data_IF_912762578985
#
_entry.id   IF_912762578985
#
_cell.length_a   1.000
_cell.length_b   1.000
_cell.length_c   1.000
_cell.angle_alpha   90.00
_cell.angle_beta   90.00
_cell.angle_gamma   90.00
#
_symmetry.space_group_name_H-M   'P 1'
#
loop_
_entity.id
_entity.type
_entity.pdbx_description
1 polymer ?
#
# COMPACT_ATOMS: atom_id res chain seq x y z
N UNK A 1 6.77 82.18 5.22
CA UNK A 1 5.48 80.98 5.60
C UNK A 1 5.72 79.61 5.80
N UNK A 2 5.19 79.31 6.52
CA UNK A 2 5.66 77.90 6.82
C UNK A 2 5.82 76.66 6.76
N UNK A 3 6.50 75.79 7.07
CA UNK A 3 7.52 75.12 8.29
C UNK A 3 7.42 73.51 8.52
N UNK A 4 8.11 72.54 8.67
CA UNK A 4 8.07 71.65 9.35
C UNK A 4 7.53 70.34 8.90
N UNK A 5 8.41 69.28 9.17
CA UNK A 5 8.57 68.12 8.67
C UNK A 5 7.76 66.83 9.58
N UNK A 6 7.60 65.90 9.83
CA UNK A 6 6.98 64.62 8.89
C UNK A 6 5.92 63.73 9.74
N UNK A 7 5.05 63.00 9.15
CA UNK A 7 5.06 61.66 9.84
C UNK A 7 4.19 60.45 8.70
N UNK A 8 5.17 59.64 9.02
CA UNK A 8 4.90 58.17 8.65
C UNK A 8 3.85 57.79 9.30
N UNK A 9 3.06 56.61 8.33
CA UNK A 9 1.65 55.88 9.10
C UNK A 9 1.68 54.58 8.43
N UNK A 10 2.08 53.77 8.81
CA UNK A 10 1.96 52.29 8.29
C UNK A 10 0.70 52.05 8.24
N UNK A 11 0.06 50.78 7.45
CA UNK A 11 -1.39 50.37 7.82
C UNK A 11 -1.18 49.71 9.19
N UNK A 12 -2.07 49.93 9.99
CA UNK A 12 -2.65 49.28 11.48
C UNK A 12 -2.78 47.98 10.98
N UNK A 13 -2.65 46.81 12.16
CA UNK A 13 -2.90 45.38 12.31
C UNK A 13 -4.57 44.70 12.49
N UNK A 14 -5.52 46.18 12.75
CA UNK A 14 -6.60 45.99 13.44
C UNK A 14 -7.61 46.83 12.97
N UNK A 15 -7.97 47.20 11.08
CA UNK A 15 -9.59 47.37 10.42
C UNK A 15 -10.16 46.20 11.07
N UNK A 16 -11.53 46.79 11.51
CA UNK A 16 -12.06 45.92 11.56
C UNK A 16 -13.55 46.17 10.51
N UNK A 17 -13.99 44.79 9.74
CA UNK A 17 -14.57 45.26 8.55
C UNK A 17 -16.68 45.71 8.97
N UNK A 18 -16.53 46.96 7.88
CA UNK A 18 -17.60 47.45 7.96
C UNK A 18 -18.69 46.15 8.10
N UNK A 19 -20.22 46.72 9.10
CA UNK A 19 -21.17 45.98 9.05
C UNK A 19 -22.27 46.05 8.10
N UNK A 20 -22.28 46.94 7.01
CA UNK A 20 -23.17 46.91 6.20
C UNK A 20 -22.83 46.68 4.95
N UNK A 21 -22.13 45.93 4.64
CA UNK A 21 -21.48 45.39 3.06
C UNK A 21 -22.55 44.55 2.63
N UNK A 22 -23.43 44.43 1.41
CA UNK A 22 -24.47 43.81 1.28
C UNK A 22 -24.19 42.32 0.74
N UNK A 23 -24.63 41.06 1.51
CA UNK A 23 -24.43 40.18 1.77
C UNK A 23 -24.18 39.20 0.77
N UNK A 24 -23.01 39.05 0.24
CA UNK A 24 -23.13 37.65 -0.81
C UNK A 24 -23.40 36.48 -0.29
N UNK A 25 -24.15 35.64 -0.97
CA UNK A 25 -24.50 34.52 -0.63
C UNK A 25 -23.73 33.35 -0.52
N UNK A 26 -23.09 33.40 0.89
CA UNK A 26 -22.56 32.52 1.20
C UNK A 26 -23.23 30.79 0.77
N UNK A 27 -22.10 30.07 0.07
CA UNK A 27 -22.25 28.95 -0.18
C UNK A 27 -21.91 27.66 0.66
N UNK A 28 -23.05 27.08 0.92
CA UNK A 28 -23.56 25.80 2.36
C UNK A 28 -22.05 25.53 2.55
N UNK A 29 -21.75 25.60 3.79
CA UNK A 29 -20.01 25.27 4.39
C UNK A 29 -19.76 23.91 4.20
N UNK A 30 -20.35 22.98 3.73
CA UNK A 30 -20.27 21.70 3.20
C UNK A 30 -19.30 21.29 1.92
N UNK A 31 -20.08 21.86 1.17
CA UNK A 31 -19.10 21.91 -0.14
C UNK A 31 -17.44 22.56 -0.75
N UNK A 32 -17.47 24.30 0.24
CA UNK A 32 -16.47 24.48 0.46
C UNK A 32 -15.40 23.68 0.81
N UNK A 33 -15.82 22.82 1.67
CA UNK A 33 -14.68 22.26 2.94
C UNK A 33 -13.98 20.73 1.87
N UNK A 34 -14.82 20.37 1.36
CA UNK A 34 -14.50 19.16 0.21
C UNK A 34 -13.60 19.49 -0.95
N UNK A 35 -13.93 20.86 -1.40
CA UNK A 35 -13.01 21.76 -2.79
C UNK A 35 -11.56 22.26 -2.08
N UNK A 36 -11.94 22.60 -0.76
CA UNK A 36 -10.50 22.98 -0.18
C UNK A 36 -9.33 21.68 -0.30
N UNK A 37 -9.91 20.59 0.38
CA UNK A 37 -9.17 19.35 0.37
C UNK A 37 -8.95 18.87 -0.98
N UNK A 38 -9.71 18.25 -1.86
CA UNK A 38 -9.35 18.34 -3.21
C UNK A 38 -8.78 19.54 -4.08
N UNK A 39 -9.24 20.28 -3.76
CA UNK A 39 -8.70 21.27 -4.95
C UNK A 39 -7.69 22.66 -4.09
N UNK A 40 -7.09 22.56 -3.99
CA UNK A 40 -5.84 23.32 -2.96
C UNK A 40 -5.73 24.79 -3.67
N UNK A 41 -6.32 25.07 -4.99
CA UNK A 41 -5.45 26.70 -5.65
C UNK A 41 -4.80 26.46 -6.67
N UNK A 42 -4.36 27.75 -7.40
CA UNK A 42 -3.89 27.78 -8.69
C UNK A 42 -2.41 27.09 -8.57
N UNK A 43 -2.09 27.45 -7.48
CA UNK A 43 -0.42 26.95 -7.18
C UNK A 43 -0.07 25.45 -6.59
N UNK A 44 -1.33 24.34 -6.77
CA UNK A 44 -1.46 22.78 -6.32
C UNK A 44 -0.75 22.29 -7.91
N UNK A 45 0.13 21.26 -7.84
CA UNK A 45 0.32 20.26 -8.21
C UNK A 45 -0.49 19.78 -9.62
N UNK A 46 0.26 20.02 -10.96
CA UNK A 46 -0.86 19.78 -11.91
C UNK A 46 -1.53 18.78 -11.95
N UNK A 47 -1.56 17.33 -10.97
CA UNK A 47 -2.27 16.31 -10.85
C UNK A 47 -3.45 16.40 -10.35
N UNK A 48 -3.60 17.64 -9.32
CA UNK A 48 -4.37 18.24 -8.08
C UNK A 48 -5.40 18.92 -9.17
N UNK A 49 -4.17 19.80 -9.80
CA UNK A 49 -5.36 20.90 -10.82
C UNK A 49 -6.74 20.30 -11.80
N UNK A 50 -5.84 18.99 -12.38
CA UNK A 50 -6.47 18.39 -13.20
C UNK A 50 -7.72 17.12 -13.05
N UNK A 51 -7.66 17.03 -11.67
CA UNK A 51 -8.82 16.46 -11.07
C UNK A 51 -10.28 16.39 -11.53
N UNK A 52 -10.64 15.20 -12.31
CA UNK A 52 -11.99 14.90 -12.64
C UNK A 52 -12.74 15.96 -12.10
N UNK A 53 -14.03 16.46 -11.95
CA UNK A 53 -15.24 17.77 -11.74
C UNK A 53 -16.20 16.68 -12.08
N UNK A 54 -16.38 15.54 -12.67
CA UNK A 54 -17.37 15.14 -12.63
C UNK A 54 -17.28 13.13 -12.86
N UNK A 55 -17.96 12.29 -13.63
CA UNK A 55 -17.88 11.41 -13.55
C UNK A 55 -17.55 11.27 -15.25
N UNK A 56 -17.71 12.16 -16.23
CA UNK A 56 -17.28 12.11 -17.74
C UNK A 56 -16.44 12.83 -18.13
N UNK A 57 -15.78 13.39 -16.84
CA UNK A 57 -14.02 13.36 -17.01
C UNK A 57 -12.92 12.25 -16.45
N UNK A 58 -13.86 11.09 -16.12
CA UNK A 58 -13.14 9.72 -15.39
C UNK A 58 -12.82 8.86 -16.99
N UNK A 59 -11.62 8.89 -16.47
CA UNK A 59 -11.09 7.49 -17.75
C UNK A 59 -10.72 6.37 -17.13
N UNK A 60 -10.71 5.44 -18.27
CA UNK A 60 -10.43 4.23 -18.06
C UNK A 60 -11.32 2.74 -16.91
N UNK A 61 -11.51 3.90 -16.59
CA UNK A 61 -12.77 2.65 -15.52
C UNK A 61 -13.91 2.83 -15.80
N UNK A 62 -14.24 2.86 -16.98
CA UNK A 62 -16.00 2.28 -17.94
C UNK A 62 -16.66 1.11 -17.18
N UNK A 63 -15.95 0.44 -16.85
CA UNK A 63 -16.60 -1.26 -15.80
C UNK A 63 -17.12 -0.67 -14.66
N UNK A 64 -16.63 0.59 -14.15
CA UNK A 64 -17.45 1.17 -12.41
C UNK A 64 -18.38 2.36 -13.01
N UNK A 65 -18.03 2.73 -13.96
CA UNK A 65 -19.15 4.35 -14.45
C UNK A 65 -20.14 4.14 -16.03
N UNK A 66 -20.33 2.78 -16.23
CA UNK A 66 -21.40 2.37 -17.54
C UNK A 66 -23.08 3.02 -16.34
N UNK A 67 -23.87 3.61 -17.00
CA UNK A 67 -25.08 3.63 -16.56
C UNK A 67 -25.84 2.59 -15.67
N UNK A 68 -26.39 2.48 -14.86
CA UNK A 68 -26.83 1.91 -13.94
C UNK A 68 -25.85 1.25 -12.80
N UNK A 69 -24.81 1.24 -12.54
CA UNK A 69 -23.44 1.11 -11.86
C UNK A 69 -24.17 1.58 -10.77
N UNK A 70 -23.38 0.71 -9.51
CA UNK A 70 -23.66 1.29 -7.94
C UNK A 70 -22.91 2.71 -7.91
N UNK A 71 -21.69 2.75 -8.36
CA UNK A 71 -20.95 3.23 -7.87
C UNK A 71 -21.46 4.97 -8.94
N UNK A 72 -22.01 5.20 -10.16
CA UNK A 72 -22.73 5.93 -10.85
C UNK A 72 -24.01 6.18 -10.16
N UNK A 73 -24.81 5.65 -9.28
CA UNK A 73 -25.99 5.67 -8.49
C UNK A 73 -25.46 6.46 -7.39
N UNK A 74 -24.50 5.85 -6.70
CA UNK A 74 -24.07 6.76 -5.53
C UNK A 74 -23.93 7.92 -5.80
N UNK A 75 -22.55 8.90 -6.86
CA UNK A 75 -22.22 9.42 -7.38
C UNK A 75 -23.58 10.64 -7.59
N UNK A 76 -24.22 9.98 -8.47
CA UNK A 76 -25.93 10.78 -9.17
C UNK A 76 -27.02 10.81 -7.79
N UNK A 77 -26.74 10.26 -6.43
CA UNK A 77 -27.52 10.85 -5.70
C UNK A 77 -28.06 9.34 -4.97
N UNK A 78 -28.24 8.49 -5.50
CA UNK A 78 -29.35 7.18 -5.75
C UNK A 78 -28.68 6.46 -4.71
N UNK A 79 -27.86 6.16 -3.69
CA UNK A 79 -27.33 5.58 -2.20
C UNK A 79 -26.96 5.62 -1.07
N UNK A 80 -26.93 4.99 -0.11
CA UNK A 80 -26.64 5.57 1.12
C UNK A 80 -25.50 4.34 1.60
N UNK A 81 -24.96 3.21 0.45
CA UNK A 81 -24.36 2.33 1.12
C UNK A 81 -22.90 2.90 0.78
N UNK A 82 -21.72 2.52 2.31
CA UNK A 82 -20.49 2.87 1.75
C UNK A 82 -19.62 2.13 1.10
N UNK A 83 -18.51 2.54 0.84
CA UNK A 83 -17.71 1.98 -0.34
C UNK A 83 -16.82 1.83 -0.35
N UNK A 84 -15.64 1.05 -0.35
CA UNK A 84 -13.97 0.72 -0.15
C UNK A 84 -13.51 0.49 -2.14
N UNK A 85 -12.93 1.85 -2.47
CA UNK A 85 -12.15 1.83 -3.60
C UNK A 85 -10.82 1.15 -3.33
N UNK A 86 -10.39 0.63 -4.15
CA UNK A 86 -8.91 -0.56 -4.23
C UNK A 86 -8.63 -0.53 -4.74
N UNK A 87 -6.83 -0.55 -5.69
CA UNK A 87 -6.53 -0.83 -7.20
C UNK A 87 -5.27 0.22 -6.98
N UNK A 88 -4.38 -0.42 -8.06
CA UNK A 88 -3.03 0.47 -7.73
C UNK A 88 -2.85 1.82 -7.62
N UNK A 89 -2.21 2.52 -7.81
CA UNK A 89 -1.77 4.06 -7.27
C UNK A 89 -2.00 4.69 -9.24
N UNK A 90 -2.46 6.19 -8.55
CA UNK A 90 -2.47 6.90 -9.75
C UNK A 90 -4.22 6.61 -10.65
N UNK A 91 -4.71 5.33 -10.09
CA UNK A 91 -6.10 5.01 -10.82
C UNK A 91 -6.92 5.19 -10.58
N UNK A 92 -7.07 6.60 -9.75
CA UNK A 92 -8.16 7.55 -9.47
C UNK A 92 -8.96 7.40 -8.59
N UNK A 93 -8.45 6.82 -7.32
CA UNK A 93 -9.58 6.47 -6.09
C UNK A 93 -9.50 8.02 -5.51
N UNK A 94 -8.99 8.42 -5.10
CA UNK A 94 -8.92 9.64 -4.45
C UNK A 94 -10.17 10.61 -5.25
N UNK A 95 -9.96 10.51 -6.79
CA UNK A 95 -10.80 11.46 -7.31
C UNK A 95 -12.19 10.88 -7.52
N UNK A 96 -12.43 9.66 -7.64
CA UNK A 96 -14.04 8.54 -7.28
C UNK A 96 -14.17 9.02 -6.01
N UNK A 97 -13.27 9.29 -5.13
CA UNK A 97 -13.90 9.59 -4.03
C UNK A 97 -14.53 11.34 -3.72
N UNK A 98 -13.35 11.97 -4.31
CA UNK A 98 -13.95 13.48 -4.10
C UNK A 98 -15.76 13.56 -4.95
N UNK A 99 -15.61 13.11 -6.24
CA UNK A 99 -16.56 13.19 -7.00
C UNK A 99 -18.32 12.60 -6.23
N UNK A 100 -17.94 11.40 -5.51
CA UNK A 100 -19.10 10.54 -4.36
C UNK A 100 -19.37 11.90 -3.14
N UNK A 101 -18.42 12.21 -3.37
CA UNK A 101 -18.58 13.47 -1.93
C UNK A 101 -19.61 14.63 -2.73
N UNK A 102 -18.78 15.50 -3.40
CA UNK A 102 -19.48 16.69 -4.08
C UNK A 102 -20.96 16.57 -4.88
N UNK A 103 -21.44 15.29 -5.58
CA UNK A 103 -22.58 15.40 -6.04
C UNK A 103 -23.42 15.01 -4.93
N UNK A 104 -23.54 14.96 -4.09
CA UNK A 104 -24.99 14.50 -3.09
C UNK A 104 -25.11 15.72 -1.87
N UNK A 105 -24.67 16.78 -1.99
CA UNK A 105 -25.00 17.94 -1.13
C UNK A 105 -25.17 17.48 0.37
N UNK A 106 -24.19 16.18 0.71
CA UNK A 106 -24.01 16.04 1.76
C UNK A 106 -22.46 16.74 2.43
N UNK A 107 -22.39 16.75 4.08
CA UNK A 107 -21.02 17.64 4.47
C UNK A 107 -20.21 16.06 4.12
N UNK A 108 -19.02 16.93 4.22
CA UNK A 108 -17.74 16.15 3.84
C UNK A 108 -17.05 16.23 4.87
N UNK A 109 -16.07 15.43 5.22
CA UNK A 109 -15.00 15.44 6.32
C UNK A 109 -13.84 14.44 5.80
N UNK A 110 -13.06 14.51 5.86
CA UNK A 110 -11.60 13.87 5.27
C UNK A 110 -10.56 13.54 6.27
N UNK A 111 -9.93 12.26 6.63
CA UNK A 111 -9.56 11.82 7.38
C UNK A 111 -7.87 10.99 6.19
N UNK A 112 -6.80 11.72 6.50
CA UNK A 112 -5.74 10.71 6.27
C UNK A 112 -5.36 9.06 7.35
N UNK A 113 -5.33 8.39 6.82
CA UNK A 113 -5.07 7.15 8.06
C UNK A 113 -3.62 7.39 8.57
N UNK A 114 -2.83 8.37 7.84
CA UNK A 114 -1.28 7.91 8.12
C UNK A 114 -1.38 9.16 9.78
N UNK A 115 -1.98 10.17 9.61
CA UNK A 115 -2.08 11.26 10.17
C UNK A 115 -3.27 11.31 11.73
N UNK A 116 -4.60 10.67 11.33
CA UNK A 116 -5.45 10.50 12.14
C UNK A 116 -5.22 9.04 13.46
N UNK A 117 -5.61 9.43 14.65
CA UNK A 117 -5.68 8.19 15.88
C UNK A 117 -6.89 8.29 15.69
N UNK A 118 -7.59 7.43 16.92
CA UNK A 118 -8.56 6.83 17.22
C UNK A 118 -9.66 8.16 18.15
N UNK A 119 -8.83 8.86 18.76
CA UNK A 119 -9.54 10.21 19.36
C UNK A 119 -10.33 11.00 17.81
N UNK A 120 -9.64 11.14 16.86
CA UNK A 120 -9.66 12.19 15.66
C UNK A 120 -11.03 11.28 14.99
N UNK A 121 -10.74 10.19 15.04
CA UNK A 121 -11.77 9.63 14.43
C UNK A 121 -13.25 9.37 14.99
N UNK A 122 -13.41 9.15 16.53
CA UNK A 122 -14.43 9.53 17.38
C UNK A 122 -14.96 10.91 17.06
N UNK A 123 -14.28 12.26 16.76
CA UNK A 123 -14.42 13.36 17.04
C UNK A 123 -15.25 13.56 15.76
N UNK A 124 -14.94 13.13 14.36
CA UNK A 124 -15.79 13.45 13.39
C UNK A 124 -16.52 12.46 13.68
N UNK A 125 -16.93 11.15 13.72
CA UNK A 125 -18.28 10.55 14.25
C UNK A 125 -18.93 11.14 15.18
N UNK A 126 -18.65 11.82 16.42
CA UNK A 126 -19.46 12.18 17.28
C UNK A 126 -20.11 13.40 16.69
N UNK A 127 -19.43 14.56 15.13
CA UNK A 127 -20.00 15.48 14.90
C UNK A 127 -20.82 16.00 13.94
N UNK A 128 -20.63 14.41 13.15
CA UNK A 128 -21.65 13.73 12.22
C UNK A 128 -22.81 13.74 12.51
N UNK A 129 -22.72 12.78 13.49
CA UNK A 129 -24.11 12.21 14.49
C UNK A 129 -24.57 13.59 15.34
N UNK A 130 -24.10 14.57 15.65
CA UNK A 130 -24.82 15.92 16.00
C UNK A 130 -25.48 16.59 14.93
N UNK A 131 -24.52 16.42 13.04
CA UNK A 131 -25.11 17.53 12.39
C UNK A 131 -26.32 16.36 11.91
N UNK A 132 -26.58 15.26 11.41
CA UNK A 132 -27.27 14.69 11.20
C UNK A 132 -28.67 14.65 12.17
N UNK A 133 -28.72 14.59 13.22
CA UNK A 133 -29.79 14.70 14.40
C UNK A 133 -30.46 15.86 14.31
N UNK A 134 -29.76 17.52 13.99
CA UNK A 134 -30.27 18.62 14.19
C UNK A 134 -30.35 19.28 12.91
N UNK A 135 -29.78 18.72 11.77
CA UNK A 135 -29.90 19.27 10.37
C UNK A 135 -30.44 18.37 9.43
N UNK A 136 -30.55 17.46 9.72
CA UNK A 136 -30.90 16.14 8.87
C UNK A 136 -30.29 15.76 7.19
N UNK A 137 -28.89 16.13 7.55
CA UNK A 137 -27.47 16.09 6.35
C UNK A 137 -27.03 15.05 7.65
N UNK A 138 -26.75 13.80 6.12
CA UNK A 138 -25.69 13.08 6.38
C UNK A 138 -24.25 13.22 6.10
N UNK A 139 -23.28 13.02 6.48
CA UNK A 139 -21.97 13.02 6.22
C UNK A 139 -21.09 12.33 5.64
N UNK A 140 -20.36 12.69 4.62
CA UNK A 140 -19.51 11.64 4.01
C UNK A 140 -17.92 11.58 4.66
N UNK A 141 -17.64 10.68 5.48
CA UNK A 141 -16.41 10.31 5.86
C UNK A 141 -15.20 9.34 4.93
N UNK A 142 -14.33 10.29 3.89
CA UNK A 142 -13.50 9.72 3.61
C UNK A 142 -12.26 9.58 4.24
N UNK A 143 -11.60 8.19 4.11
CA UNK A 143 -10.56 7.85 4.77
C UNK A 143 -9.48 7.08 3.41
N UNK A 144 -8.42 7.96 3.24
CA UNK A 144 -7.21 7.40 2.49
C UNK A 144 -6.50 6.47 3.09
N UNK A 145 -6.09 5.87 2.21
CA UNK A 145 -5.10 4.37 2.82
C UNK A 145 -5.46 3.41 3.77
N UNK A 146 -6.75 3.15 4.15
CA UNK A 146 -7.22 2.67 5.41
C UNK A 146 -6.90 1.65 6.00
N UNK A 147 -6.09 0.75 4.82
CA UNK A 147 -5.19 0.03 5.28
C UNK A 147 -4.16 -0.10 6.61
N UNK A 148 -4.04 1.48 6.74
CA UNK A 148 -3.18 2.29 7.47
C UNK A 148 -3.75 1.90 8.69
N UNK A 149 -5.31 2.09 8.80
CA UNK A 149 -5.75 2.26 10.07
C UNK A 149 -5.59 0.97 11.44
N UNK A 150 -4.95 0.66 11.88
CA UNK A 150 -4.99 -0.07 13.09
C UNK A 150 -6.46 -0.80 13.52
N UNK A 151 -6.87 -1.92 14.16
CA UNK A 151 -7.94 -2.92 14.02
C UNK A 151 -8.94 -1.60 14.72
N UNK A 152 -8.18 -0.81 15.96
CA UNK A 152 -9.11 -0.39 17.11
C UNK A 152 -9.76 1.01 16.39
N UNK A 153 -9.03 1.42 15.25
CA UNK A 153 -9.24 2.68 14.66
C UNK A 153 -10.32 2.42 13.60
N UNK A 154 -10.49 1.28 13.22
CA UNK A 154 -11.17 0.78 11.96
C UNK A 154 -12.65 0.00 13.25
N UNK A 155 -12.03 -0.59 14.26
CA UNK A 155 -13.59 -0.79 15.28
C UNK A 155 -13.92 0.52 15.70
N UNK A 156 -13.66 1.36 15.51
CA UNK A 156 -14.31 2.76 16.05
C UNK A 156 -15.58 3.12 14.87
N UNK A 157 -15.47 2.85 13.59
CA UNK A 157 -15.82 3.20 12.61
C UNK A 157 -17.49 2.68 12.43
N UNK A 158 -17.38 0.90 12.73
CA UNK A 158 -18.47 0.24 12.84
C UNK A 158 -19.69 0.51 13.42
N UNK A 159 -20.10 0.73 14.30
CA UNK A 159 -21.33 1.72 14.73
C UNK A 159 -21.37 2.87 14.05
N UNK A 160 -20.50 3.79 13.60
CA UNK A 160 -21.29 5.14 12.57
C UNK A 160 -21.63 4.66 11.25
N UNK A 161 -21.08 3.24 10.63
CA UNK A 161 -21.55 2.80 9.20
C UNK A 161 -23.09 2.17 9.58
N UNK A 162 -22.98 1.45 10.35
CA UNK A 162 -24.18 0.18 11.16
C UNK A 162 -25.36 1.59 10.96
N UNK A 163 -24.90 2.34 11.40
CA UNK A 163 -26.10 3.44 11.98
C UNK A 163 -26.46 4.31 10.83
N UNK A 164 -25.73 4.11 10.16
CA UNK A 164 -25.61 5.50 8.79
C UNK A 164 -25.59 6.99 9.25
N UNK A 165 -24.81 7.04 10.35
CA UNK A 165 -24.06 8.28 10.87
C UNK A 165 -23.57 8.93 9.87
N UNK A 166 -22.82 7.97 9.29
CA UNK A 166 -21.27 8.37 7.77
C UNK A 166 -21.73 7.26 6.86
N UNK A 167 -21.94 8.31 5.81
CA UNK A 167 -21.29 7.16 4.70
C UNK A 167 -19.73 7.25 4.11
N UNK A 168 -19.23 6.47 4.41
CA UNK A 168 -17.79 6.01 4.57
C UNK A 168 -17.61 5.88 2.97
N UNK A 169 -16.17 6.34 2.73
CA UNK A 169 -15.24 6.18 1.70
C UNK A 169 -14.53 6.01 1.92
N UNK A 170 -13.77 4.97 1.52
CA UNK A 170 -12.25 4.45 1.74
C UNK A 170 -11.63 4.45 1.11
N UNK A 171 -9.95 4.61 0.45
CA UNK A 171 -9.88 4.13 -0.46
C UNK A 171 -8.32 3.45 0.38
N UNK A 172 -7.64 2.67 -0.75
CA UNK A 172 -6.76 1.56 -0.44
C UNK A 172 -5.70 1.11 -1.49
N UNK A 173 -4.62 1.05 -1.66
CA UNK A 173 -3.82 0.35 -2.36
C UNK A 173 -3.44 -1.02 -2.02
N UNK A 174 -3.59 -1.76 -1.08
CA UNK A 174 -4.01 -2.76 -0.48
C UNK A 174 -4.98 -3.49 -1.06
N UNK A 175 -5.67 -4.68 -1.15
CA UNK A 175 -6.63 -6.25 -1.01
C UNK A 175 -7.33 -5.64 -0.17
N UNK A 176 -8.42 -5.18 -0.03
CA UNK A 176 -9.04 -5.01 1.37
C UNK A 176 -9.61 -6.15 2.08
N UNK A 177 -9.57 -7.39 1.64
CA UNK A 177 -9.90 -8.66 2.38
C UNK A 177 -8.46 -8.78 3.56
N UNK A 178 -7.49 -8.23 3.40
CA UNK A 178 -6.48 -8.60 4.42
C UNK A 178 -6.29 -7.48 5.34
N UNK A 179 -6.48 -6.15 4.66
CA UNK A 179 -6.29 -5.03 5.65
C UNK A 179 -7.67 -4.05 6.78
N UNK A 180 -8.65 -4.85 5.69
CA UNK A 180 -9.79 -4.49 6.33
C UNK A 180 -10.79 -5.33 7.32
N UNK A 181 -11.39 -4.51 8.17
CA UNK A 181 -11.77 -5.62 9.34
C UNK A 181 -13.35 -6.51 8.57
N UNK A 182 -13.48 -7.77 9.02
CA UNK A 182 -14.56 -8.48 7.55
C UNK A 182 -15.83 -7.66 8.39
N UNK A 183 -16.18 -6.98 9.54
CA UNK A 183 -17.36 -6.35 9.80
C UNK A 183 -17.56 -5.02 8.84
N UNK A 184 -16.52 -4.02 8.59
CA UNK A 184 -16.51 -2.98 7.69
C UNK A 184 -16.92 -3.38 6.03
N UNK A 185 -16.23 -4.38 5.68
CA UNK A 185 -16.48 -5.41 4.65
C UNK A 185 -17.67 -5.89 4.23
N UNK A 186 -18.06 -6.22 4.72
CA UNK A 186 -19.50 -6.70 4.92
C UNK A 186 -20.73 -5.57 4.70
N UNK A 187 -20.37 -4.52 5.26
CA UNK A 187 -21.71 -3.62 4.96
C UNK A 187 -20.97 -2.35 4.12
N UNK A 188 -20.44 -2.69 3.27
CA UNK A 188 -19.26 -1.77 2.27
C UNK A 188 -19.57 -2.18 0.51
N UNK A 189 -19.79 -1.47 -0.75
CA UNK A 189 -19.32 -2.06 -1.53
C UNK A 189 -17.80 -1.75 -1.74
N UNK A 190 -17.35 -3.00 -2.26
CA UNK A 190 -15.68 -3.22 -2.93
C UNK A 190 -15.95 -2.53 -4.08
N UNK A 191 -15.06 -2.01 -4.69
CA UNK A 191 -14.78 -1.21 -5.97
C UNK A 191 -13.24 -1.64 -6.52
N UNK A 192 -13.19 -2.08 -7.40
CA UNK A 192 -11.74 -2.43 -7.76
C UNK A 192 -11.69 -1.54 -8.82
N UNK A 193 -10.56 -0.19 -8.90
CA UNK A 193 -9.85 -0.13 -9.85
C UNK A 193 -8.57 -0.59 -10.37
N UNK A 194 -8.99 -0.52 -11.90
CA UNK A 194 -7.76 -1.10 -12.80
C UNK A 194 -6.83 -0.44 -13.11
N UNK A 195 -5.28 -0.89 -13.49
CA UNK A 195 -4.34 -0.13 -14.20
C UNK A 195 -4.79 0.71 -15.10
N UNK A 196 -4.60 1.89 -15.58
CA UNK A 196 -4.84 2.81 -17.10
C UNK A 196 -4.36 1.55 -17.66
N UNK A 197 -5.22 1.93 -19.34
CA UNK A 197 -4.37 1.88 -20.48
C UNK A 197 -3.50 2.77 -21.08
N UNK A 198 -2.35 2.43 -22.17
CA UNK A 198 -2.11 3.69 -22.83
C UNK A 198 -2.74 4.53 -23.54
N UNK A 199 -4.02 4.26 -23.79
CA UNK A 199 -4.90 4.90 -24.66
C UNK A 199 -5.81 6.23 -23.02
N UNK A 200 -5.95 5.46 -22.36
CA UNK A 200 -6.37 6.58 -21.24
C UNK A 200 -5.62 7.55 -20.44
N UNK A 201 -4.33 6.91 -20.42
CA UNK A 201 -3.23 7.90 -19.81
C UNK A 201 -2.70 8.90 -21.27
N UNK A 202 -2.64 8.65 -22.85
CA UNK A 202 -2.63 9.71 -23.34
C UNK A 202 -3.70 10.34 -23.18
N UNK A 203 -4.88 10.12 -23.37
CA UNK A 203 -6.62 10.91 -23.25
C UNK A 203 -6.04 12.03 -22.12
N UNK A 204 -5.73 11.70 -20.83
CA UNK A 204 -5.06 12.60 -19.61
C UNK A 204 -4.31 13.29 -19.72
N UNK A 205 -2.87 13.30 -20.55
CA UNK A 205 -1.67 13.77 -21.43
C UNK A 205 -2.28 15.46 -21.82
N UNK A 206 -3.40 14.61 -22.93
CA UNK A 206 -3.45 15.71 -24.24
C UNK A 206 -4.78 17.05 -23.60
N UNK A 207 -5.49 16.18 -22.31
CA UNK A 207 -6.82 16.79 -21.75
C UNK A 207 -5.48 17.37 -20.98
N UNK A 208 -4.65 17.62 -20.20
CA UNK A 208 -3.94 18.68 -19.42
C UNK A 208 -2.77 19.59 -20.11
N UNK A 209 -2.86 19.32 -21.22
CA UNK A 209 -1.78 20.15 -22.14
C UNK A 209 -2.92 21.41 -22.59
N UNK A 210 -4.06 20.76 -23.27
CA UNK A 210 -5.14 21.84 -23.60
C UNK A 210 -6.11 22.59 -22.37
N UNK A 211 -6.41 21.68 -21.46
CA UNK A 211 -7.19 22.37 -20.39
C UNK A 211 -7.05 23.74 -19.70
N UNK A 212 -7.82 24.21 -19.21
CA UNK A 212 -7.26 26.03 -18.47
C UNK A 212 -6.63 25.93 -17.62
N UNK A 213 -7.57 24.38 -16.50
CA UNK A 213 -6.90 24.00 -15.30
C UNK A 213 -5.62 23.53 -15.49
N UNK A 214 -5.11 22.92 -17.00
CA UNK A 214 -4.01 22.25 -17.10
C UNK A 214 -2.66 23.37 -17.14
N UNK A 215 -2.11 23.03 -18.17
CA UNK A 215 -1.04 24.19 -19.28
C UNK A 215 -1.71 24.75 -20.16
N UNK A 216 -3.32 24.51 -20.26
CA UNK A 216 -3.66 26.00 -21.61
C UNK A 216 -2.82 26.41 -23.05
N UNK A 217 -2.66 24.92 -23.04
CA UNK A 217 -2.15 25.41 -24.23
C UNK A 217 -0.39 25.85 -24.99
N UNK A 218 0.39 26.28 -23.33
CA UNK A 218 1.14 27.06 -22.85
C UNK A 218 2.53 26.01 -23.62
N UNK A 219 1.94 24.83 -24.15
CA UNK A 219 3.70 24.30 -24.59
C UNK A 219 2.51 22.91 -25.38
N UNK A 220 3.46 22.51 -26.41
CA UNK A 220 3.22 21.10 -26.78
C UNK A 220 4.41 20.17 -26.52
N UNK A 221 4.23 18.81 -26.96
CA UNK A 221 4.47 17.73 -26.57
C UNK A 221 4.79 17.18 -27.96
N UNK A 222 6.35 16.15 -28.38
CA UNK A 222 6.22 15.64 -29.80
C UNK A 222 5.80 14.17 -29.54
N UNK A 223 5.25 13.87 -30.24
CA UNK A 223 4.50 12.32 -30.79
C UNK A 223 5.42 11.46 -29.85
N UNK A 224 6.89 11.23 -30.13
CA UNK A 224 7.57 10.10 -29.65
C UNK A 224 7.86 10.70 -28.08
N UNK A 225 8.03 11.58 -27.47
CA UNK A 225 8.12 12.15 -25.94
C UNK A 225 6.53 12.07 -25.23
N UNK A 226 5.50 11.60 -26.06
CA UNK A 226 4.33 11.97 -25.35
C UNK A 226 4.13 10.24 -25.08
N UNK A 227 4.54 9.02 -26.89
CA UNK A 227 4.53 7.47 -26.13
C UNK A 227 5.77 7.54 -25.27
N UNK A 228 6.59 8.28 -25.41
CA UNK A 228 7.03 7.41 -24.00
C UNK A 228 7.15 8.39 -22.66
N UNK A 229 6.34 9.26 -22.39
CA UNK A 229 5.84 9.51 -21.38
C UNK A 229 4.77 8.95 -21.27
N UNK A 230 3.93 7.84 -22.23
CA UNK A 230 3.22 7.51 -21.59
C UNK A 230 3.51 5.96 -21.12
N UNK A 231 4.61 5.01 -21.79
CA UNK A 231 4.97 4.32 -21.03
C UNK A 231 5.63 4.15 -20.18
N UNK A 232 6.21 5.79 -19.78
CA UNK A 232 6.80 5.67 -17.94
C UNK A 232 5.95 5.95 -17.25
N UNK A 233 4.65 6.42 -17.51
CA UNK A 233 3.49 6.37 -16.62
C UNK A 233 3.06 5.27 -15.84
N UNK A 234 3.14 3.73 -17.21
CA UNK A 234 2.82 2.38 -16.15
C UNK A 234 1.33 2.08 -15.92
N UNK A 235 0.31 2.75 -16.47
CA UNK A 235 -0.89 3.37 -16.14
C UNK A 235 -1.34 3.73 -15.10
N UNK A 236 -0.62 4.79 -14.53
CA UNK A 236 -0.59 5.95 -13.61
C UNK A 236 -0.88 7.39 -13.92
N UNK A 237 -2.11 7.80 -14.12
CA UNK A 237 -2.44 8.93 -14.56
C UNK A 237 -1.73 9.62 -13.47
N UNK A 238 -1.35 10.18 -12.46
CA UNK A 238 -0.37 10.86 -10.94
C UNK A 238 0.88 11.08 -11.45
N UNK A 239 1.35 10.30 -11.91
CA UNK A 239 2.74 10.03 -12.24
C UNK A 239 2.97 10.86 -13.58
N UNK A 240 2.36 10.16 -14.91
CA UNK A 240 2.00 10.89 -15.97
C UNK A 240 1.89 12.60 -15.94
N UNK A 241 1.40 13.19 -15.18
CA UNK A 241 1.18 14.37 -14.58
C UNK A 241 2.07 15.06 -14.29
N UNK A 242 2.46 14.35 -13.37
CA UNK A 242 3.84 14.98 -12.31
C UNK A 242 4.81 14.75 -13.50
N UNK A 243 5.58 14.27 -14.27
CA UNK A 243 6.01 14.02 -15.20
C UNK A 243 6.02 15.08 -16.04
N UNK A 244 5.19 15.42 -16.96
CA UNK A 244 4.63 16.23 -17.78
C UNK A 244 4.45 17.48 -17.08
N UNK A 245 4.44 18.08 -15.69
CA UNK A 245 4.28 19.06 -15.10
C UNK A 245 5.72 19.64 -15.04
N UNK A 246 7.01 18.79 -15.05
CA UNK A 246 8.21 18.71 -14.96
C UNK A 246 8.87 18.65 -15.98
N UNK A 247 8.24 18.33 -16.83
CA UNK A 247 8.61 18.58 -18.72
C UNK A 247 8.67 19.91 -18.68
N UNK A 248 7.10 20.51 -18.72
CA UNK A 248 6.56 21.50 -18.74
C UNK A 248 7.25 22.57 -18.29
N UNK A 249 8.09 22.85 -17.42
CA UNK A 249 8.75 23.61 -16.20
C UNK A 249 9.95 23.76 -17.23
N UNK A 250 10.61 23.13 -17.89
CA UNK A 250 11.91 22.87 -18.03
C UNK A 250 11.83 23.56 -19.50
N UNK A 251 11.06 24.01 -20.03
CA UNK A 251 10.64 24.63 -21.64
C UNK A 251 10.04 26.35 -21.55
N UNK A 252 10.54 27.22 -22.30
CA UNK A 252 9.86 28.10 -22.55
C UNK A 252 8.05 27.92 -23.08
N UNK A 253 7.57 28.76 -23.07
CA UNK A 253 5.94 29.18 -23.74
C UNK A 253 5.94 29.17 -25.15
N UNK A 254 5.03 28.47 -25.75
CA UNK A 254 5.62 27.92 -26.80
C UNK A 254 6.20 27.02 -27.60
N UNK A 255 7.02 26.24 -26.96
CA UNK A 255 8.24 25.30 -26.80
C UNK A 255 7.15 24.21 -27.21
N UNK A 256 8.00 22.75 -27.88
CA UNK A 256 7.49 21.86 -27.66
C UNK A 256 8.46 20.40 -26.72
N UNK A 257 8.20 19.70 -25.79
CA UNK A 257 8.49 18.76 -24.80
C UNK A 257 9.06 17.70 -25.76
N UNK A 258 10.58 17.44 -25.93
CA UNK A 258 11.06 17.20 -26.78
C UNK A 258 11.26 15.19 -25.69
N UNK A 259 12.19 14.61 -26.50
CA UNK A 259 12.40 13.40 -25.74
C UNK A 259 13.62 13.73 -25.09
N UNK A 260 14.63 14.13 -25.10
CA UNK A 260 15.43 14.60 -24.27
C UNK A 260 14.99 15.64 -22.98
N UNK A 261 14.24 16.63 -23.42
CA UNK A 261 13.75 17.10 -22.35
C UNK A 261 12.96 16.35 -21.65
N UNK A 262 12.62 15.82 -22.20
CA UNK A 262 11.07 14.74 -21.15
C UNK A 262 12.40 13.70 -19.80
N UNK A 263 13.66 13.39 -20.79
CA UNK A 263 14.35 12.64 -20.21
C UNK A 263 15.35 13.12 -18.98
N UNK A 264 15.48 14.31 -19.40
CA UNK A 264 16.37 15.18 -18.18
C UNK A 264 15.44 15.45 -17.10
N UNK A 265 13.99 16.03 -17.71
CA UNK A 265 13.19 16.53 -16.02
C UNK A 265 12.28 15.60 -15.69
N UNK A 266 12.28 14.03 -15.95
CA UNK A 266 12.31 13.01 -15.09
C UNK A 266 12.78 12.65 -14.10
N UNK A 267 14.25 13.02 -14.00
CA UNK A 267 15.11 12.89 -12.91
C UNK A 267 15.06 13.79 -11.70
N UNK A 268 14.42 14.85 -12.20
CA UNK A 268 14.07 16.14 -11.21
C UNK A 268 12.69 15.73 -10.21
N UNK A 269 11.80 14.87 -11.11
CA UNK A 269 10.04 14.54 -10.85
C UNK A 269 10.51 13.69 -9.75
N UNK A 270 11.28 12.71 -10.24
CA UNK A 270 11.76 11.40 -8.93
C UNK A 270 11.95 11.69 -8.38
N UNK A 271 12.75 12.92 -7.72
CA UNK A 271 13.04 13.51 -6.23
C UNK A 271 12.31 14.37 -5.99
N UNK A 272 11.00 14.59 -6.86
CA UNK A 272 9.96 15.37 -5.93
C UNK A 272 8.81 14.46 -5.95
N UNK A 273 8.71 13.29 -6.59
CA UNK A 273 7.63 12.40 -6.54
C UNK A 273 7.90 11.40 -5.51
N UNK A 274 9.25 11.42 -4.99
CA UNK A 274 9.71 10.46 -3.70
C UNK A 274 9.45 10.64 -2.39
N UNK A 275 8.66 11.80 -2.17
CA UNK A 275 7.96 12.29 -1.14
C UNK A 275 6.19 11.74 -0.98
N UNK A 276 5.85 10.67 -2.09
CA UNK A 276 4.27 10.62 -2.14
C UNK A 276 3.99 8.97 -3.23
N UNK A 277 5.30 8.47 -3.37
CA UNK A 277 5.18 6.56 -3.54
C UNK A 277 4.73 6.74 -4.91
N UNK A 278 5.85 5.58 -5.83
CA UNK A 278 4.92 4.75 -6.51
C UNK A 278 6.15 3.91 -7.58
N UNK A 279 7.26 4.76 -7.71
CA UNK A 279 8.60 4.05 -8.56
C UNK A 279 9.29 2.86 -7.79
N UNK A 280 8.80 3.03 -6.36
CA UNK A 280 9.24 2.30 -4.78
C UNK A 280 9.36 0.82 -5.50
N UNK A 281 8.25 0.24 -5.69
CA UNK A 281 7.67 -1.29 -6.34
C UNK A 281 8.54 -1.83 -6.97
N UNK A 282 9.03 -1.27 -7.93
CA UNK A 282 9.83 -1.46 -9.51
C UNK A 282 10.96 -1.69 -9.10
N UNK A 283 11.66 -1.15 -8.50
CA UNK A 283 13.06 -0.83 -8.16
C UNK A 283 13.45 -1.99 -6.80
N UNK A 284 12.41 -2.04 -6.03
CA UNK A 284 12.39 -3.26 -4.89
C UNK A 284 12.31 -4.65 -5.23
N UNK A 285 11.62 -4.61 -6.24
CA UNK A 285 11.26 -5.62 -7.49
C UNK A 285 12.44 -5.95 -7.70
N UNK A 286 13.23 -5.40 -8.64
CA UNK A 286 14.51 -5.10 -9.32
C UNK A 286 15.81 -5.99 -8.45
N UNK A 287 15.62 -5.49 -7.21
CA UNK A 287 16.22 -5.42 -5.86
C UNK A 287 16.70 -7.20 -5.64
N UNK A 288 15.07 -7.61 -5.23
CA UNK A 288 14.59 -8.67 -4.69
C UNK A 288 15.58 -10.17 -6.11
N UNK A 289 15.11 -9.40 -7.37
CA UNK A 289 15.52 -10.48 -8.19
C UNK A 289 16.33 -10.39 -8.22
N UNK A 290 17.54 -9.50 -8.58
CA UNK A 290 18.51 -9.19 -8.61
C UNK A 290 19.64 -9.99 -7.46
N UNK A 291 19.29 -10.58 -6.58
CA UNK A 291 19.43 -10.97 -5.21
C UNK A 291 19.16 -12.45 -5.21
N UNK A 292 18.01 -12.44 -5.67
CA UNK A 292 17.71 -14.02 -6.16
C UNK A 292 18.23 -14.49 -7.17
N UNK A 293 18.54 -13.81 -8.13
CA UNK A 293 19.44 -13.89 -9.29
C UNK A 293 21.10 -14.17 -8.96
N UNK A 294 21.11 -13.63 -8.02
CA UNK A 294 23.13 -14.02 -7.42
C UNK A 294 23.74 -13.20 -8.09
N UNK A 295 22.73 -12.09 -8.69
CA UNK A 295 23.67 -10.66 -9.40
C UNK A 295 24.20 -9.67 -7.89
N UNK A 296 25.21 -9.88 -7.85
CA UNK A 296 25.65 -8.88 -6.00
C UNK A 296 25.68 -7.21 -6.58
N UNK A 297 26.12 -7.05 -8.50
CA UNK A 297 26.41 -6.13 -8.69
C UNK A 297 25.26 -5.02 -9.13
N UNK A 298 24.12 -6.06 -9.80
CA UNK A 298 22.32 -5.08 -10.02
C UNK A 298 21.79 -5.37 -8.42
N UNK A 299 22.05 -5.95 -7.73
CA UNK A 299 21.33 -5.98 -5.71
C UNK A 299 22.03 -4.76 -5.55
N UNK A 300 23.48 -4.09 -5.21
CA UNK A 300 23.91 -2.87 -4.95
C UNK A 300 23.74 -1.88 -5.60
N UNK A 301 23.33 -1.83 -6.92
CA UNK A 301 22.48 -1.05 -7.45
C UNK A 301 21.56 -0.57 -7.44
N UNK A 302 20.61 -1.50 -7.02
CA UNK A 302 19.09 -1.56 -6.76
C UNK A 302 19.17 -1.06 -5.16
N UNK A 303 19.73 -1.28 -4.53
CA UNK A 303 20.05 -1.24 -3.24
C UNK A 303 20.21 0.68 -3.40
N UNK A 304 21.09 0.91 -3.92
CA UNK A 304 21.91 2.10 -4.21
C UNK A 304 20.63 3.43 -4.61
N UNK A 305 19.89 3.13 -5.09
CA UNK A 305 18.89 3.37 -5.89
C UNK A 305 17.70 3.87 -4.81
N UNK A 306 17.53 2.68 -4.00
CA UNK A 306 16.27 3.10 -3.11
C UNK A 306 16.82 3.52 -1.81
N UNK A 307 18.31 3.74 -1.32
CA UNK A 307 19.31 4.49 -0.69
C UNK A 307 18.87 6.13 -1.54
N UNK A 308 19.29 6.35 -2.17
CA UNK A 308 19.15 7.56 -3.09
C UNK A 308 17.39 8.42 -3.43
N UNK A 309 16.85 7.76 -3.37
CA UNK A 309 15.58 8.03 -3.68
C UNK A 309 14.97 7.74 -2.35
N UNK A 310 15.40 7.38 -1.20
CA UNK A 310 15.04 7.92 -0.02
C UNK A 310 13.98 6.95 0.65
N UNK A 311 14.08 5.75 0.05
CA UNK A 311 13.21 4.93 0.72
C UNK A 311 13.18 4.51 2.12
N UNK A 312 12.55 4.42 3.06
CA UNK A 312 12.52 3.69 4.70
C UNK A 312 13.58 3.13 4.52
N UNK A 313 15.02 3.48 5.55
CA UNK A 313 15.87 1.75 5.50
C UNK A 313 15.51 0.53 6.32
N UNK A 314 14.23 0.79 7.13
CA UNK A 314 13.66 -0.12 7.77
C UNK A 314 13.00 -1.01 6.49
N UNK A 315 12.17 -0.91 5.59
CA UNK A 315 11.65 -1.36 4.68
C UNK A 315 12.93 -2.11 3.84
N UNK A 316 13.74 -1.55 3.47
CA UNK A 316 14.65 -2.04 2.86
C UNK A 316 15.37 -3.26 3.88
N UNK A 317 15.32 -3.09 5.02
CA UNK A 317 15.67 -4.18 5.72
C UNK A 317 14.39 -5.19 6.47
N UNK A 318 13.40 -4.67 6.30
CA UNK A 318 12.76 -6.00 5.88
C UNK A 318 12.35 -6.72 4.89
N UNK A 319 12.64 -6.30 3.65
CA UNK A 319 12.73 -6.98 2.19
C UNK A 319 13.98 -8.08 2.52
N UNK A 320 14.92 -7.61 2.84
CA UNK A 320 15.79 -8.39 2.87
C UNK A 320 15.85 -9.89 4.57
N UNK A 321 15.34 -9.47 4.93
CA UNK A 321 15.01 -10.54 5.91
C UNK A 321 13.81 -11.60 5.72
N UNK A 322 12.70 -10.74 5.02
CA UNK A 322 11.96 -11.60 4.26
C UNK A 322 12.76 -12.88 2.89
N UNK A 323 13.32 -12.08 2.22
CA UNK A 323 14.39 -12.60 0.60
C UNK A 323 15.32 -14.18 1.46
N UNK A 324 15.91 -13.52 2.87
CA UNK A 324 16.97 -14.81 3.41
C UNK A 324 15.95 -15.69 3.57
N UNK A 325 14.53 -15.91 4.18
CA UNK A 325 13.80 -17.57 4.48
C UNK A 325 13.46 -17.72 3.12
N UNK A 326 12.85 -17.12 2.03
CA UNK A 326 12.21 -17.32 0.96
C UNK A 326 13.09 -17.59 -0.10
N UNK A 327 14.35 -16.87 -0.37
CA UNK A 327 15.24 -17.94 -1.71
C UNK A 327 16.50 -18.21 -0.89
N UNK A 328 16.63 -18.16 0.43
CA UNK A 328 18.36 -18.89 0.72
C UNK A 328 17.47 -19.82 1.47
N UNK A 329 16.81 -20.08 2.78
CA UNK A 329 16.41 -20.89 3.52
C UNK A 329 17.32 -21.90 4.26
N UNK A 330 17.18 -22.71 4.29
CA UNK A 330 18.29 -23.89 4.85
C UNK A 330 19.41 -23.83 3.93
N UNK A 331 19.54 -23.78 2.45
CA UNK A 331 21.27 -23.98 1.76
C UNK A 331 21.94 -22.92 2.74
N UNK A 332 21.45 -21.70 3.33
CA UNK A 332 22.86 -20.72 4.32
C UNK A 332 21.60 -20.53 5.45
N UNK A 333 21.80 -20.97 6.51
CA UNK A 333 20.77 -20.62 7.38
C UNK A 333 21.14 -19.69 8.64
N UNK A 334 22.58 -19.05 8.03
CA UNK A 334 23.28 -17.53 8.41
C UNK A 334 22.66 -16.69 7.72
N UNK A 335 22.18 -16.94 6.90
CA UNK A 335 21.10 -15.46 5.55
C UNK A 335 20.26 -14.96 7.01
N UNK A 336 19.33 -15.36 7.10
CA UNK A 336 18.59 -14.81 8.39
C UNK A 336 19.09 -13.88 9.20
N UNK A 337 20.07 -14.71 10.24
CA UNK A 337 21.17 -13.74 11.02
C UNK A 337 21.45 -12.92 10.78
N UNK A 338 22.25 -12.86 9.29
CA UNK A 338 22.91 -11.89 8.83
C UNK A 338 21.98 -10.99 8.98
N UNK A 339 20.59 -10.90 7.99
CA UNK A 339 19.30 -10.16 8.06
C UNK A 339 19.12 -9.47 8.80
N UNK A 340 18.69 -10.03 10.16
CA UNK A 340 18.28 -9.62 11.61
C UNK A 340 19.11 -8.56 12.08
N UNK A 341 20.23 -9.38 11.81
CA UNK A 341 21.33 -8.44 12.72
C UNK A 341 21.79 -6.64 11.86
N UNK A 342 21.57 -6.95 10.30
CA UNK A 342 21.31 -5.43 9.68
C UNK A 342 20.09 -4.96 9.98
N UNK A 343 18.94 -5.37 10.10
CA UNK A 343 17.68 -4.51 10.43
C UNK A 343 17.79 -4.31 11.87
N UNK A 344 18.45 -4.82 12.73
CA UNK A 344 18.89 -4.21 14.16
C UNK A 344 19.60 -2.90 13.96
N UNK A 345 21.10 -3.48 13.31
CA UNK A 345 21.80 -1.99 13.27
C UNK A 345 21.18 -1.10 12.50
N UNK A 346 20.35 -1.13 11.58
CA UNK A 346 19.04 -0.08 11.15
C UNK A 346 18.75 1.10 12.00
N UNK A 347 18.17 -0.30 12.54
CA UNK A 347 17.16 0.99 13.67
C UNK A 347 17.82 1.69 14.99
N UNK A 348 19.10 0.92 14.88
CA UNK A 348 20.34 1.72 16.24
C UNK A 348 21.10 2.90 15.70
N UNK A 349 21.79 2.43 14.03
CA UNK A 349 22.59 3.41 13.61
C UNK A 349 22.15 4.93 12.86
N UNK A 350 21.03 4.20 12.09
CA UNK A 350 20.52 5.04 10.78
C UNK A 350 21.47 5.67 9.59
N UNK A 351 20.73 6.10 9.01
CA UNK A 351 21.31 6.82 7.51
C UNK A 351 22.12 8.39 7.67
N UNK A 352 23.35 8.26 7.18
CA UNK A 352 24.02 7.28 5.72
C UNK A 352 24.59 5.94 6.34
N UNK A 353 25.14 5.82 7.40
CA UNK A 353 26.21 4.77 8.14
C UNK A 353 25.24 3.73 7.79
N UNK A 354 23.94 3.27 7.84
CA UNK A 354 23.21 2.03 7.94
C UNK A 354 23.12 1.62 6.22
N UNK A 355 23.68 2.70 5.39
CA UNK A 355 23.90 1.87 4.20
C UNK A 355 25.13 0.63 4.01
N UNK A 356 25.81 0.67 5.44
CA UNK A 356 27.23 0.00 4.63
C UNK A 356 26.24 -1.64 5.35
N UNK A 357 25.79 -1.68 6.29
CA UNK A 357 25.16 -3.02 6.91
C UNK A 357 23.91 -3.45 6.13
N UNK A 358 23.55 -2.56 5.87
CA UNK A 358 22.32 -2.75 4.37
C UNK A 358 23.29 -3.78 3.38
N UNK A 359 23.97 -2.86 2.94
CA UNK A 359 25.00 -3.32 1.64
C UNK A 359 25.76 -5.09 2.43
N UNK A 360 26.32 -4.78 2.82
CA UNK A 360 27.36 -6.47 3.79
C UNK A 360 25.96 -7.40 3.91
N UNK A 361 24.89 -7.29 4.19
CA UNK A 361 23.84 -8.13 4.22
C UNK A 361 23.40 -8.46 3.14
N UNK A 362 22.88 -7.50 1.85
CA UNK A 362 22.88 -8.04 0.35
C UNK A 362 24.20 -8.76 -0.51
N UNK A 363 25.17 -8.16 -0.15
CA UNK A 363 26.50 -9.26 -0.72
C UNK A 363 26.51 -10.41 -0.14
N UNK A 364 26.44 -10.67 1.44
CA UNK A 364 26.18 -12.16 1.44
C UNK A 364 24.82 -12.81 1.19
N UNK A 365 23.69 -12.45 0.93
CA UNK A 365 22.78 -13.21 0.74
C UNK A 365 22.81 -13.38 -0.63
N UNK A 366 23.32 -12.32 -2.02
CA UNK A 366 23.68 -12.48 -3.28
C UNK A 366 24.47 -13.52 -3.71
N UNK A 367 25.65 -13.65 -2.36
CA UNK A 367 26.50 -14.51 -2.76
C UNK A 367 26.30 -15.86 -2.38
N UNK A 368 25.36 -16.30 -1.84
CA UNK A 368 24.38 -17.58 -0.93
C UNK A 368 23.92 -18.11 -1.47
N UNK A 369 23.97 -19.93 -1.37
CA UNK A 369 23.51 -20.72 -2.33
C UNK A 369 21.73 -20.65 -1.98
N UNK A 370 21.17 -20.27 -3.01
CA UNK A 370 19.35 -20.31 -3.28
C UNK A 370 18.72 -21.52 -3.23
N UNK A 371 17.63 -21.36 -2.11
CA UNK A 371 16.72 -22.68 -2.48
C UNK A 371 15.49 -21.79 -1.78
N UNK A 372 14.38 -21.90 -2.27
CA UNK A 372 13.46 -21.98 -1.90
C UNK A 372 12.65 -22.98 -1.49
N UNK A 373 12.74 -23.76 -0.47
CA UNK A 373 12.58 -25.42 -0.31
C UNK A 373 11.96 -24.72 1.14
N UNK A 374 12.37 -23.97 1.56
CA UNK A 374 11.85 -23.26 2.72
C UNK A 374 10.06 -22.71 2.54
N UNK A 375 10.11 -21.92 1.92
CA UNK A 375 8.27 -21.11 1.16
C UNK A 375 7.91 -22.04 0.60
N UNK A 376 8.37 -23.38 -0.32
CA UNK A 376 7.73 -24.23 -0.76
C UNK A 376 7.10 -25.42 0.06
N UNK A 377 7.48 -25.70 0.93
CA UNK A 377 7.26 -26.77 2.42
C UNK A 377 6.42 -26.09 2.78
N UNK A 378 6.44 -24.49 3.35
CA UNK A 378 5.38 -24.65 3.91
C UNK A 378 3.95 -23.75 3.45
N UNK A 379 4.24 -23.32 2.30
CA UNK A 379 2.87 -23.43 1.00
C UNK A 379 2.14 -24.68 0.91
N UNK A 380 2.98 -25.42 0.46
CA UNK A 380 2.52 -26.84 0.25
C UNK A 380 1.73 -27.75 1.37
N UNK A 381 2.03 -27.56 3.24
CA UNK A 381 1.11 -27.63 3.95
C UNK A 381 -0.21 -26.77 4.34
N UNK A 382 -0.07 -25.34 3.89
CA UNK A 382 -0.94 -24.68 4.14
C UNK A 382 -2.11 -25.05 3.01
N UNK A 383 -1.15 -25.64 1.71
CA UNK A 383 -2.56 -26.01 0.80
C UNK A 383 -3.38 -26.89 1.48
N UNK A 384 -2.21 -27.89 1.97
CA UNK A 384 -3.34 -29.23 1.92
C UNK A 384 -4.08 -28.93 3.08
N UNK A 385 -3.78 -28.16 4.08
CA UNK A 385 -4.75 -27.50 5.24
C UNK A 385 -5.80 -26.93 4.35
N UNK A 386 -5.70 -25.90 3.66
CA UNK A 386 -6.57 -24.90 2.73
C UNK A 386 -7.68 -26.33 1.88
N UNK A 387 -7.56 -27.31 1.50
CA UNK A 387 -8.00 -28.21 0.98
C UNK A 387 -9.23 -29.43 1.75
N UNK A 388 -8.66 -29.62 3.43
CA UNK A 388 -9.35 -29.88 4.01
C UNK A 388 -9.02 -30.62 4.63
N UNK A 389 -7.61 -31.50 4.64
CA UNK A 389 -6.81 -32.62 5.06
C UNK A 389 -6.58 -32.12 6.66
N UNK A 390 -7.75 -31.91 7.34
CA UNK A 390 -7.80 -31.27 8.94
C UNK A 390 -7.87 -32.78 9.70
N UNK A 391 -7.27 -33.20 9.44
CA UNK A 391 -7.65 -34.75 10.65
C UNK A 391 -6.80 -34.43 12.04
N UNK A 392 -7.72 -34.96 12.59
CA UNK A 392 -6.92 -34.75 14.20
C UNK A 392 -5.85 -34.92 14.48
N UNK A 393 -5.28 -34.39 15.95
CA UNK A 393 -3.88 -34.53 15.97
C UNK A 393 -3.81 -35.94 17.10
N UNK A 394 -2.75 -36.94 16.62
CA UNK A 394 -3.16 -37.59 16.99
C UNK A 394 -2.91 -38.15 18.76
N UNK A 395 -3.98 -38.88 19.29
CA UNK A 395 -3.59 -38.81 20.88
C UNK A 395 -2.85 -38.85 21.74
N UNK A 396 -1.83 -39.30 21.28
CA UNK A 396 -0.26 -39.39 22.25
C UNK A 396 -0.12 -38.32 22.18
N UNK A 397 -0.13 -37.43 21.26
CA UNK A 397 0.36 -36.42 20.65
C UNK A 397 -0.24 -35.06 21.39
N UNK A 398 -1.38 -35.34 21.89
CA UNK A 398 -1.83 -34.35 22.59
C UNK A 398 -2.03 -33.74 24.00
N UNK A 399 -2.06 -32.65 24.36
CA UNK A 399 -1.63 -31.80 25.97
C UNK A 399 -2.58 -32.93 26.98
N UNK A 400 -1.54 -33.53 27.63
CA UNK A 400 -1.71 -34.84 28.46
C UNK A 400 -1.97 -33.79 30.16
N UNK A 401 -1.65 -32.75 30.35
CA UNK A 401 -0.85 -31.92 31.79
C UNK A 401 -2.20 -31.39 32.50
N UNK A 402 -3.66 -31.21 31.92
CA UNK A 402 -5.08 -31.04 32.55
C UNK A 402 -6.07 -32.24 33.13
N UNK A 403 -6.36 -32.34 34.31
CA UNK A 403 -7.19 -33.66 34.69
C UNK A 403 -7.93 -34.18 34.13
N UNK A 404 -7.78 -35.44 33.78
CA UNK A 404 -8.83 -36.31 33.36
C UNK A 404 -8.35 -36.38 31.94
N UNK A 405 -7.21 -36.14 31.23
CA UNK A 405 -6.86 -36.10 29.92
C UNK A 405 -6.54 -37.67 29.72
N UNK A 406 -5.51 -38.24 30.71
CA UNK A 406 -5.63 -39.80 31.18
C UNK A 406 -6.58 -40.21 30.51
N UNK A 407 -8.17 -40.24 30.84
CA UNK A 407 -9.46 -40.57 30.50
C UNK A 407 -9.79 -40.93 29.37
N UNK A 408 -9.39 -39.70 28.68
CA UNK A 408 -9.81 -39.18 27.51
C UNK A 408 -8.37 -39.78 26.32
N UNK A 409 -7.66 -40.54 26.62
CA UNK A 409 -6.55 -41.15 25.79
C UNK A 409 -5.67 -39.96 25.47
N UNK A 410 -5.37 -39.35 26.14
CA UNK A 410 -4.55 -37.74 26.12
C UNK A 410 -2.93 -38.18 26.28
N UNK A 411 -2.33 -38.07 25.36
CA UNK A 411 -0.42 -38.26 25.85
C UNK A 411 -0.53 -39.35 26.41
N UNK A 412 -1.40 -40.87 26.24
CA UNK A 412 -0.96 -42.08 26.50
C UNK A 412 -0.60 -42.41 25.44
N UNK A 413 0.69 -43.13 26.19
CA UNK A 413 2.01 -44.31 24.99
C UNK A 413 2.83 -43.03 24.02
N UNK A 414 3.06 -41.56 24.54
CA UNK A 414 3.87 -41.12 24.00
C UNK A 414 5.23 -41.31 24.26
N UNK A 415 6.50 -41.67 23.04
CA UNK A 415 7.51 -41.58 23.09
C UNK A 415 8.22 -41.04 22.82
N UNK A 416 8.97 -40.55 24.21
CA UNK A 416 9.74 -39.29 24.18
C UNK A 416 11.37 -39.82 23.80
N UNK A 417 11.46 -38.75 22.56
CA UNK A 417 13.02 -38.94 21.84
C UNK A 417 14.14 -38.96 22.36
N UNK A 418 13.94 -38.07 24.06
CA UNK A 418 15.32 -38.06 24.37
C UNK A 418 15.44 -39.48 25.40
N UNK A 419 14.37 -40.27 25.34
CA UNK A 419 14.98 -41.29 26.13
C UNK A 419 15.70 -42.52 25.31
N UNK A 420 15.65 -42.34 23.79
CA UNK A 420 16.46 -43.32 23.13
C UNK A 420 17.51 -42.75 22.44
N UNK A 421 18.52 -43.29 22.80
CA UNK A 421 20.03 -42.92 22.71
C UNK A 421 20.16 -42.85 21.31
N UNK A 422 19.83 -42.81 20.18
CA UNK A 422 19.76 -42.38 18.82
C UNK A 422 19.16 -40.83 18.77
N UNK A 423 17.93 -40.49 19.89
CA UNK A 423 16.97 -39.61 19.75
C UNK A 423 15.76 -39.18 18.72
N UNK A 424 16.14 -40.13 17.81
CA UNK A 424 14.30 -40.32 17.16
C UNK A 424 14.27 -41.56 17.41
N UNK A 425 12.98 -41.27 17.16
CA UNK A 425 11.83 -42.44 17.35
C UNK A 425 10.78 -42.93 16.39
N UNK A 426 10.19 -44.34 16.42
CA UNK A 426 9.43 -44.23 15.38
C UNK A 426 7.66 -44.33 16.27
N UNK A 427 7.31 -43.18 16.06
CA UNK A 427 6.05 -42.56 16.08
C UNK A 427 5.47 -41.96 15.09
N UNK A 428 4.19 -42.36 15.04
CA UNK A 428 3.28 -41.39 14.00
C UNK A 428 3.44 -40.02 14.81
N UNK A 429 3.62 -38.75 13.87
CA UNK A 429 3.53 -37.11 13.84
C UNK A 429 2.57 -36.55 13.11
N UNK A 430 2.49 -37.26 12.32
CA UNK A 430 1.89 -36.58 11.23
C UNK A 430 -0.06 -37.18 11.49
N UNK A 431 -1.28 -36.47 11.22
CA UNK A 431 -2.28 -36.87 11.33
C UNK A 431 -2.45 -37.76 10.44
N UNK A 432 -3.60 -38.79 10.63
CA UNK A 432 -4.18 -39.51 9.60
C UNK A 432 -4.55 -39.11 8.00
N UNK A 433 -3.49 -39.73 6.89
CA UNK A 433 -3.85 -39.49 5.71
C UNK A 433 -2.60 -38.63 5.33
N UNK A 434 -1.52 -39.07 6.22
CA UNK A 434 -0.42 -37.40 5.82
C UNK A 434 0.92 -38.04 6.28
N UNK A 435 0.57 -39.40 6.79
CA UNK A 435 1.91 -39.90 7.12
C UNK A 435 3.04 -40.38 6.49
N UNK A 436 3.13 -40.16 4.83
CA UNK A 436 3.48 -40.21 3.62
C UNK A 436 3.66 -39.31 3.13
N UNK A 437 3.28 -37.71 3.21
CA UNK A 437 3.41 -36.20 2.81
C UNK A 437 4.70 -36.02 3.34
N UNK A 438 5.76 -35.71 2.19
CA UNK A 438 6.89 -34.79 2.33
C UNK A 438 6.64 -33.42 2.13
N UNK A 439 6.63 -32.61 2.93
CA UNK A 439 6.62 -31.01 2.95
C UNK A 439 7.69 -30.18 1.98
N UNK A 440 8.75 -30.81 2.81
CA UNK A 440 10.22 -30.10 3.10
C UNK A 440 11.04 -31.30 1.99
N UNK A 441 11.47 -30.41 1.17
CA UNK A 441 12.60 -31.16 -0.20
C UNK A 441 13.31 -30.62 -0.15
N UNK A 442 15.12 -31.07 0.37
CA UNK A 442 16.12 -30.14 0.64
C UNK A 442 16.61 -30.21 -1.11
N UNK A 443 16.88 -28.87 -1.19
CA UNK A 443 17.79 -28.48 -2.64
C UNK A 443 18.86 -29.69 -2.32
N UNK A 444 19.80 -29.89 -3.70
CA UNK A 444 20.87 -29.87 -3.92
C UNK A 444 22.27 -29.03 -3.71
N UNK A 445 21.58 -27.44 -3.20
CA UNK A 445 22.46 -26.05 -2.91
C UNK A 445 23.15 -26.18 -1.15
N UNK A 446 24.20 -25.44 -1.67
CA UNK A 446 24.61 -25.03 -0.24
C UNK A 446 24.51 -26.22 1.37
N UNK A 447 24.32 -25.75 2.07
CA UNK A 447 24.01 -26.88 3.35
C UNK A 447 22.89 -27.99 3.33
N UNK A 448 21.84 -27.63 2.04
CA UNK A 448 20.96 -28.65 2.08
C UNK A 448 21.32 -29.86 1.24
N UNK A 449 22.76 -29.77 0.62
CA UNK A 449 23.12 -30.56 -0.20
C UNK A 449 23.19 -31.99 1.09
N UNK A 450 23.91 -31.56 2.22
CA UNK A 450 24.05 -32.76 3.29
C UNK A 450 22.83 -33.30 4.10
N UNK A 451 22.00 -32.09 3.77
CA UNK A 451 20.52 -32.52 4.82
C UNK A 451 20.02 -33.88 3.75
N UNK A 452 20.06 -33.78 2.84
CA UNK A 452 18.87 -34.78 1.93
C UNK A 452 18.80 -36.32 2.65
N UNK A 453 20.72 -36.61 2.59
CA UNK A 453 20.07 -38.00 3.07
C UNK A 453 20.25 -38.10 4.91
N UNK A 454 20.27 -37.36 6.05
CA UNK A 454 20.49 -37.25 7.01
C UNK A 454 18.77 -37.30 7.38
N UNK A 455 18.22 -36.43 6.68
CA UNK A 455 16.71 -36.15 6.36
C UNK A 455 15.76 -37.72 6.15
N UNK A 456 16.15 -38.07 5.04
CA UNK A 456 16.13 -39.33 4.20
C UNK A 456 16.04 -40.64 5.65
N UNK A 457 16.98 -41.01 6.51
CA UNK A 457 17.05 -41.57 7.44
C UNK A 457 16.40 -41.38 8.65
N UNK A 458 16.14 -40.00 9.01
CA UNK A 458 15.20 -39.57 10.26
C UNK A 458 13.74 -39.97 9.29
N UNK A 459 13.44 -39.60 8.69
CA UNK A 459 12.04 -40.36 8.07
C UNK A 459 11.75 -41.60 7.93
N UNK A 460 12.47 -42.22 7.67
CA UNK A 460 12.48 -43.84 7.73
C UNK A 460 12.29 -44.28 9.16
N UNK A 461 13.45 -43.79 9.85
CA UNK A 461 13.15 -44.23 11.49
C UNK A 461 11.72 -44.05 11.45
N UNK A 462 11.30 -42.55 11.82
CA UNK A 462 10.35 -42.29 12.21
C UNK A 462 9.11 -42.98 11.64
N UNK A 463 8.93 -42.93 10.57
CA UNK A 463 7.90 -43.75 10.05
C UNK A 463 7.67 -45.25 10.33
N UNK A 464 8.72 -45.94 11.29
CA UNK A 464 9.11 -48.17 11.21
C UNK A 464 9.34 -48.04 10.46
N UNK A 465 9.88 -47.54 8.82
CA UNK A 465 10.50 -48.49 7.92
C UNK A 465 11.54 -49.02 7.94
N UNK A 466 11.44 -50.15 7.87
CA UNK A 466 12.93 -51.02 8.45
C UNK A 466 14.09 -50.84 7.23
N UNK A 467 14.97 -51.45 7.32
CA UNK A 467 16.70 -50.50 6.63
C UNK A 467 16.26 -51.67 5.17
#
# INVERSE_FOLDING_TARGET
MPADDPTSATPGLFDQPDPNAPGSESPSGGQAAADTYFHPGAHAPLAVRMRPRNLDEVVGQSHLLGQGTPLRRLVEGGGDTSVILFGPPGTGKTTLASLISSATGRRFEALSALNAGVKEVRAVIDTARKTLVREGIQTVLFIDEVHRFSKTQQDALLGAVENRTVLLVAATTENPSFSVVSPLLSRSLLLQLRPLDDAAIGEVIDRAIADDRGLAGRVNIASDARDQLIALAGGDARRSLTYLEAAAEAVADGEEISVETLATSINRAVVRYDRDGDQHYDVTSAFIKSVRGSDVDAALHYLARMIEGGEDPRFIARRIVILASEDIGMADPTALQTAVAAAQAVALIGMPEARLTLAQAVIHLATAPKSNSVIAAIDAALADIRQGKTAPVPPHLRDGHYSGAKDLGHAVDYVYPHNDPIGVVPQQYAPDGLQEVDYFTPSNHGREKGMADYLAKIRRIVRGKRR
#
